data_IF_671721007493
#
_entry.id   IF_671721007493
#
_cell.length_a   1.000
_cell.length_b   1.000
_cell.length_c   1.000
_cell.angle_alpha   90.00
_cell.angle_beta   90.00
_cell.angle_gamma   90.00
#
_symmetry.space_group_name_H-M   'P 1'
#
loop_
_entity.id
_entity.type
_entity.pdbx_description
1 polymer ?
#
# COMPACT_ATOMS: atom_id res chain seq x y z
N UNK A 1 1.58 17.75 -13.28
CA UNK A 1 2.11 16.75 -12.41
C UNK A 1 4.12 16.87 -12.83
N UNK A 2 4.35 16.21 -14.11
CA UNK A 2 5.36 16.42 -14.50
C UNK A 2 6.71 17.67 -14.23
N UNK A 3 5.73 18.38 -14.98
CA UNK A 3 6.57 20.09 -14.74
C UNK A 3 6.67 20.45 -13.27
N UNK A 4 5.90 20.21 -12.30
CA UNK A 4 6.16 20.55 -11.26
C UNK A 4 7.27 19.63 -10.27
N UNK A 5 7.07 18.35 -10.45
CA UNK A 5 8.04 17.42 -10.80
C UNK A 5 9.61 18.05 -10.79
N UNK A 6 10.06 17.91 -12.43
CA UNK A 6 10.80 18.80 -12.80
C UNK A 6 11.63 19.47 -12.03
N UNK A 7 10.70 20.79 -11.77
CA UNK A 7 11.12 22.38 -11.50
C UNK A 7 11.22 21.46 -9.78
N UNK A 8 11.08 21.05 -8.97
CA UNK A 8 10.99 20.42 -7.84
C UNK A 8 12.42 19.61 -7.73
N UNK A 9 12.68 18.58 -8.84
CA UNK A 9 14.37 18.52 -8.50
C UNK A 9 15.45 19.14 -8.74
N UNK A 10 14.80 20.32 -9.72
CA UNK A 10 16.36 21.20 -10.63
C UNK A 10 16.44 21.75 -9.15
N UNK A 11 15.19 22.44 -8.15
CA UNK A 11 15.42 23.60 -7.09
C UNK A 11 15.74 23.12 -5.88
N UNK A 12 15.43 22.05 -5.60
CA UNK A 12 15.19 21.49 -4.14
C UNK A 12 15.84 20.52 -4.30
N UNK A 13 16.72 19.45 -5.47
CA UNK A 13 17.32 18.34 -5.33
C UNK A 13 16.36 17.22 -4.56
N UNK A 14 14.74 17.32 -5.01
CA UNK A 14 14.04 16.22 -4.72
C UNK A 14 14.11 14.94 -5.21
N UNK A 15 13.86 13.70 -3.96
CA UNK A 15 14.60 12.31 -4.41
C UNK A 15 13.52 11.28 -4.27
N UNK A 16 12.32 11.77 -3.30
CA UNK A 16 11.32 11.02 -3.21
C UNK A 16 10.02 12.10 -3.38
N UNK A 17 9.23 11.15 -4.31
CA UNK A 17 7.90 11.38 -4.70
C UNK A 17 6.54 10.47 -3.62
N UNK A 18 6.45 11.20 -3.00
CA UNK A 18 5.03 10.48 -2.06
C UNK A 18 3.22 10.95 -2.84
N UNK A 19 2.50 10.01 -3.44
CA UNK A 19 1.20 10.40 -3.69
C UNK A 19 0.33 9.70 -2.89
N UNK A 20 -0.32 10.80 -2.37
CA UNK A 20 -1.23 10.81 -1.48
C UNK A 20 -2.50 10.96 -2.01
N UNK A 21 -3.59 9.97 -2.19
CA UNK A 21 -3.42 8.62 -2.59
C UNK A 21 -3.34 8.47 -4.31
N UNK A 22 -3.18 7.36 -4.47
CA UNK A 22 -4.49 6.98 -6.20
C UNK A 22 -5.64 6.90 -6.32
N UNK A 23 -6.59 7.94 -6.90
CA UNK A 23 -7.81 8.08 -6.93
C UNK A 23 -7.95 8.21 -8.19
N UNK A 24 -8.95 7.51 -9.14
CA UNK A 24 -9.49 8.15 -10.44
C UNK A 24 -10.48 9.19 -9.60
N UNK A 25 -10.17 10.13 -10.10
CA UNK A 25 -11.25 11.46 -9.86
C UNK A 25 -12.36 11.55 -10.74
N UNK A 26 -13.36 10.27 -10.74
CA UNK A 26 -14.92 9.69 -11.44
C UNK A 26 -16.00 10.77 -10.38
N UNK A 27 -16.19 11.48 -10.83
CA UNK A 27 -17.34 11.97 -11.24
C UNK A 27 -18.16 11.79 -12.39
N UNK A 28 -18.78 10.83 -12.91
CA UNK A 28 -19.44 10.38 -13.93
C UNK A 28 -19.22 9.91 -15.44
N UNK A 29 -17.78 9.72 -15.48
CA UNK A 29 -17.06 8.76 -16.29
C UNK A 29 -17.34 7.56 -16.22
N UNK A 30 -17.81 6.36 -16.78
CA UNK A 30 -18.03 4.75 -16.78
C UNK A 30 -16.46 4.29 -15.90
N UNK A 31 -16.58 3.04 -15.23
CA UNK A 31 -15.89 2.62 -14.90
C UNK A 31 -14.65 1.92 -15.82
N UNK A 32 -14.76 2.34 -16.93
CA UNK A 32 -13.39 1.81 -17.97
C UNK A 32 -12.81 3.02 -17.79
N UNK A 33 -13.14 4.07 -17.79
CA UNK A 33 -12.55 5.33 -18.13
C UNK A 33 -11.61 5.86 -16.67
N UNK A 34 -11.78 5.34 -15.65
CA UNK A 34 -11.47 5.43 -14.28
C UNK A 34 -10.31 4.76 -14.34
N UNK A 35 -10.71 3.22 -14.55
CA UNK A 35 -9.35 2.27 -14.71
C UNK A 35 -8.45 2.71 -15.54
N UNK A 36 -8.63 3.58 -16.65
CA UNK A 36 -7.64 3.92 -17.60
C UNK A 36 -6.96 4.82 -16.93
N UNK A 37 -7.68 5.99 -16.44
CA UNK A 37 -6.68 7.44 -15.90
C UNK A 37 -6.04 6.83 -14.85
N UNK A 38 -6.09 5.38 -14.17
CA UNK A 38 -5.61 5.30 -12.88
C UNK A 38 -4.10 4.71 -13.16
N UNK A 39 -4.62 3.28 -14.56
CA UNK A 39 -3.51 2.96 -15.29
C UNK A 39 -2.12 4.35 -15.74
N UNK A 40 -2.78 5.19 -16.43
CA UNK A 40 -1.91 5.92 -16.90
C UNK A 40 -0.97 7.05 -15.62
N UNK A 41 -1.98 7.14 -14.50
CA UNK A 41 -1.29 7.76 -13.49
C UNK A 41 0.02 6.98 -12.60
N UNK A 42 -0.43 5.70 -12.72
CA UNK A 42 0.93 4.90 -12.19
C UNK A 42 1.58 4.32 -13.26
N UNK A 43 1.84 4.38 -14.44
CA UNK A 43 2.50 4.30 -15.63
C UNK A 43 3.08 5.38 -15.63
N UNK A 44 2.76 6.60 -15.34
CA UNK A 44 3.82 7.72 -14.93
C UNK A 44 4.56 8.06 -14.36
N UNK A 45 3.99 7.24 -12.61
CA UNK A 45 5.04 7.85 -11.78
C UNK A 45 6.06 6.60 -11.94
N UNK A 46 5.96 5.69 -11.95
CA UNK A 46 6.62 3.80 -12.15
C UNK A 46 7.90 4.29 -13.32
N UNK A 47 7.56 4.74 -14.24
CA UNK A 47 8.35 4.97 -16.11
C UNK A 47 9.00 5.93 -15.96
N UNK A 48 8.25 7.30 -16.01
CA UNK A 48 8.88 8.71 -15.97
C UNK A 48 9.53 9.29 -14.94
N UNK A 49 8.51 9.48 -13.73
CA UNK A 49 9.21 9.96 -12.45
C UNK A 49 9.68 8.85 -11.38
N UNK A 50 10.35 8.05 -11.33
CA UNK A 50 11.14 6.87 -11.05
C UNK A 50 11.77 6.43 -11.82
N UNK A 51 11.77 5.84 -12.74
CA UNK A 51 12.29 5.35 -14.01
C UNK A 51 13.60 6.58 -14.59
N UNK A 52 12.93 7.29 -15.88
CA UNK A 52 13.40 8.28 -16.21
C UNK A 52 13.98 9.26 -15.14
N UNK A 53 14.11 9.99 -14.43
CA UNK A 53 13.98 10.93 -13.58
C UNK A 53 14.60 10.92 -12.10
N UNK A 54 14.64 8.58 -11.98
CA UNK A 54 15.66 8.65 -10.82
C UNK A 54 14.60 8.35 -9.56
N UNK A 55 13.51 8.61 -9.30
CA UNK A 55 12.74 9.14 -8.23
C UNK A 55 12.62 7.88 -7.44
N UNK A 56 12.44 7.76 -5.88
CA UNK A 56 11.81 6.94 -5.59
C UNK A 56 10.58 7.23 -4.87
N UNK A 57 9.55 6.50 -5.39
CA UNK A 57 8.15 6.42 -5.45
C UNK A 57 7.23 5.86 -4.46
N UNK A 58 6.74 6.65 -3.85
CA UNK A 58 5.90 5.67 -2.40
C UNK A 58 4.63 6.23 -2.88
N UNK A 59 3.46 5.60 -3.37
CA UNK A 59 2.07 5.68 -2.92
C UNK A 59 1.28 4.53 -2.26
N UNK A 60 0.35 5.76 -1.66
CA UNK A 60 -0.83 4.90 -0.88
C UNK A 60 -2.05 4.60 -1.84
N UNK A 61 -2.86 3.57 -2.40
CA UNK A 61 -3.91 3.28 -2.33
C UNK A 61 -4.98 2.33 -1.75
N UNK A 62 -6.59 2.98 -2.07
CA UNK A 62 -7.31 2.69 -1.27
C UNK A 62 -7.49 0.73 -1.38
N UNK A 63 -7.24 -0.04 -0.47
CA UNK A 63 -8.40 -1.28 -0.66
C UNK A 63 -9.96 -1.65 -0.35
N UNK A 64 -10.28 -2.52 -1.40
CA UNK A 64 -11.72 -2.77 -1.07
C UNK A 64 -12.30 -3.30 0.05
N UNK A 65 -13.17 -3.26 0.54
CA UNK A 65 -13.88 -4.24 1.61
C UNK A 65 -13.34 -5.47 1.98
N UNK A 66 -13.27 -5.92 0.57
CA UNK A 66 -12.70 -7.44 0.81
C UNK A 66 -11.26 -7.71 0.82
N UNK A 67 -10.64 -6.54 0.93
CA UNK A 67 -9.22 -6.64 0.58
C UNK A 67 -8.29 -6.86 -0.08
N UNK A 68 -9.17 -6.70 -1.16
CA UNK A 68 -8.53 -6.34 -3.01
C UNK A 68 -8.38 -4.65 -2.99
N UNK A 69 -6.88 -4.67 -3.88
CA UNK A 69 -6.79 -3.50 -4.00
C UNK A 69 -7.85 -3.20 -5.06
N UNK A 70 -8.70 -1.72 -5.05
CA UNK A 70 -9.36 -1.35 -5.95
C UNK A 70 -7.96 -1.48 -7.33
N UNK A 71 -8.43 -1.23 -8.85
CA UNK A 71 -7.94 -1.43 -10.12
C UNK A 71 -6.51 -2.19 -10.01
N UNK A 72 -6.63 -3.45 -8.58
CA UNK A 72 -5.09 -4.04 -8.14
C UNK A 72 -4.19 -4.42 -9.80
N UNK A 73 -4.58 -4.41 -10.52
CA UNK A 73 -3.97 -5.54 -11.76
C UNK A 73 -3.16 -4.48 -12.11
N UNK A 74 -3.26 -2.90 -12.74
CA UNK A 74 -2.07 -2.26 -12.97
C UNK A 74 -1.13 -1.71 -12.00
N UNK A 75 -1.76 -1.51 -10.74
CA UNK A 75 -0.96 -0.93 -9.63
C UNK A 75 0.16 -2.20 -9.32
N UNK A 76 -0.46 -3.69 -9.18
CA UNK A 76 0.61 -5.16 -8.77
C UNK A 76 1.90 -5.02 -10.12
N UNK A 77 1.20 -4.09 -11.32
CA UNK A 77 1.89 -4.85 -12.44
C UNK A 77 3.55 -4.07 -12.31
N UNK A 78 3.15 -2.50 -12.01
CA UNK A 78 3.96 -1.57 -12.09
C UNK A 78 4.82 -1.47 -10.73
N UNK A 79 4.13 -1.99 -9.31
CA UNK A 79 4.61 -1.47 -8.14
C UNK A 79 6.13 -2.73 -8.27
N UNK A 80 7.34 -2.24 -7.58
CA UNK A 80 8.02 -3.06 -7.09
C UNK A 80 7.71 -3.67 -5.47
N UNK A 81 7.10 -3.37 -4.47
CA UNK A 81 6.47 -3.59 -3.40
C UNK A 81 5.33 -3.34 -3.14
N UNK A 82 4.65 -3.82 -2.65
CA UNK A 82 3.47 -3.63 -2.16
C UNK A 82 3.02 -4.24 -0.67
N UNK A 83 2.39 -3.33 0.06
CA UNK A 83 2.09 -3.55 1.46
C UNK A 83 0.81 -3.10 1.70
N UNK A 84 0.16 -4.32 2.42
CA UNK A 84 -1.17 -4.23 2.91
C UNK A 84 -1.22 -4.14 4.57
N UNK A 85 -2.24 -3.21 4.46
CA UNK A 85 -2.33 -2.62 6.25
C UNK A 85 -3.92 -3.00 6.54
N UNK A 86 -4.46 -4.01 6.71
CA UNK A 86 -5.73 -4.62 7.25
C UNK A 86 -6.05 -4.17 8.43
N UNK A 87 -7.20 -4.40 8.75
CA UNK A 87 -8.02 -5.04 10.25
C UNK A 87 -7.84 -6.44 10.44
N UNK A 88 -7.67 -6.74 11.86
CA UNK A 88 -7.81 -8.04 12.48
C UNK A 88 -9.08 -8.09 12.62
N UNK A 89 -9.98 -9.06 11.83
CA UNK A 89 -11.41 -9.61 12.47
C UNK A 89 -11.44 -9.68 13.66
N UNK A 90 -12.39 -10.06 14.14
CA UNK A 90 -13.14 -10.40 15.85
C UNK A 90 -12.12 -12.05 16.15
N UNK A 91 -11.69 -12.64 14.91
CA UNK A 91 -12.26 -14.15 15.20
C UNK A 91 -10.66 -14.26 15.14
N UNK A 92 -9.63 -13.39 14.02
CA UNK A 92 -8.04 -13.75 14.57
C UNK A 92 -7.94 -12.89 15.70
N UNK A 93 -8.38 -11.80 16.31
CA UNK A 93 -8.05 -11.42 17.70
C UNK A 93 -8.17 -12.59 18.75
N UNK A 94 -9.51 -12.90 18.44
CA UNK A 94 -10.03 -13.98 19.83
C UNK A 94 -8.87 -15.12 19.67
N UNK A 95 -8.18 -15.51 18.05
CA UNK A 95 -7.54 -16.52 18.27
C UNK A 95 -6.16 -16.59 18.85
N UNK A 96 -5.62 -15.19 17.87
CA UNK A 96 -4.48 -15.11 18.39
C UNK A 96 -3.83 -14.34 19.78
N UNK A 97 -4.94 -13.35 20.06
CA UNK A 97 -5.32 -13.15 21.61
C UNK A 97 -5.09 -11.63 21.40
N UNK A 98 -5.45 -10.41 22.13
CA UNK A 98 -5.50 -9.20 22.76
C UNK A 98 -4.06 -8.93 22.40
N UNK A 99 -3.06 -9.27 22.87
CA UNK A 99 -1.41 -9.11 22.86
C UNK A 99 -1.02 -8.50 21.39
N UNK A 100 -1.59 -9.37 20.45
CA UNK A 100 -0.85 -9.49 18.97
C UNK A 100 -2.06 -8.22 18.15
N UNK A 101 -2.68 -7.52 19.10
CA UNK A 101 -3.09 -6.34 18.53
C UNK A 101 -4.44 -6.13 17.98
N UNK A 102 -4.83 -5.27 17.10
CA UNK A 102 -5.73 -5.25 16.22
C UNK A 102 -5.94 -4.77 14.78
N UNK A 103 -4.34 -4.53 14.50
CA UNK A 103 -3.79 -4.86 12.97
C UNK A 103 -2.90 -5.65 12.42
N UNK A 104 -2.84 -6.01 10.99
CA UNK A 104 -1.91 -6.65 10.27
C UNK A 104 -1.35 -6.07 9.11
N UNK A 105 -0.22 -6.40 9.13
CA UNK A 105 0.81 -5.81 8.08
C UNK A 105 1.11 -7.09 7.14
N UNK A 106 1.27 -7.08 5.95
CA UNK A 106 1.20 -8.17 5.04
C UNK A 106 2.33 -7.62 3.85
N UNK A 107 3.62 -8.12 3.65
CA UNK A 107 3.97 -7.61 1.85
C UNK A 107 3.62 -8.75 0.80
N UNK A 108 2.54 -8.58 0.20
CA UNK A 108 1.84 -9.30 -1.32
C UNK A 108 2.28 -9.11 -2.36
N UNK A 109 3.72 -8.21 -2.48
CA UNK A 109 4.18 -8.27 -3.53
C UNK A 109 5.61 -7.98 -3.07
N UNK A 110 6.91 -8.29 -3.28
CA UNK A 110 8.21 -8.26 -3.38
C UNK A 110 9.15 -8.29 -4.67
N UNK A 111 9.29 -7.88 -5.47
CA UNK A 111 10.42 -8.43 -6.66
C UNK A 111 11.32 -8.05 -6.37
N UNK A 112 11.79 -7.79 -5.30
CA UNK A 112 13.68 -7.89 -4.84
C UNK A 112 13.93 -8.30 -3.28
N UNK A 113 12.92 -9.19 -3.05
CA UNK A 113 13.12 -9.96 -2.37
C UNK A 113 11.84 -10.83 -2.10
N UNK A 114 12.00 -11.31 -0.52
CA UNK A 114 11.14 -12.47 0.09
C UNK A 114 9.34 -11.79 0.19
N UNK A 115 8.40 -12.40 -0.05
CA UNK A 115 7.07 -12.03 0.23
C UNK A 115 6.40 -12.90 1.21
N UNK A 116 5.41 -12.31 1.88
CA UNK A 116 4.43 -13.07 2.60
C UNK A 116 3.60 -14.16 2.09
N UNK A 117 3.36 -15.38 3.25
CA UNK A 117 2.67 -16.54 2.29
C UNK A 117 1.37 -15.76 3.39
N UNK A 118 -0.27 -15.97 2.79
CA UNK A 118 -1.57 -15.99 2.93
C UNK A 118 -1.65 -15.57 4.62
N UNK A 119 -0.94 -16.34 5.13
CA UNK A 119 -1.46 -16.35 6.58
C UNK A 119 0.18 -16.09 7.46
N UNK A 120 0.92 -15.46 6.82
CA UNK A 120 1.67 -13.98 7.26
C UNK A 120 1.74 -12.90 7.13
N UNK A 121 1.88 -12.49 8.64
CA UNK A 121 1.71 -11.36 8.76
C UNK A 121 2.91 -10.62 9.91
N UNK A 122 2.66 -9.19 9.95
CA UNK A 122 3.27 -8.53 11.47
C UNK A 122 2.41 -7.94 12.17
N UNK A 123 2.16 -8.25 13.18
CA UNK A 123 1.02 -8.00 14.29
C UNK A 123 0.88 -6.38 14.57
N UNK A 124 0.07 -5.30 14.32
CA UNK A 124 0.35 -4.12 14.99
C UNK A 124 -0.73 -3.71 16.08
N UNK A 125 0.11 -2.87 16.74
CA UNK A 125 -1.41 -2.26 17.88
C UNK A 125 -1.89 -0.78 17.13
N UNK A 126 -2.82 -0.81 16.58
CA UNK A 126 -3.39 0.60 16.04
C UNK A 126 -4.37 1.60 17.07
N UNK A 127 -3.62 2.62 17.42
CA UNK A 127 -4.54 3.62 18.53
C UNK A 127 -4.82 4.62 17.78
N UNK A 128 -6.52 4.67 18.20
CA UNK A 128 -7.14 5.34 17.71
C UNK A 128 -7.35 7.11 17.68
N UNK A 129 -7.07 7.26 19.12
CA UNK A 129 -6.99 8.30 19.92
C UNK A 129 -5.99 9.00 18.96
N UNK A 130 -4.74 9.10 19.27
CA UNK A 130 -3.13 9.19 19.23
C UNK A 130 -3.00 8.84 17.27
N UNK A 131 -3.68 8.20 16.82
CA UNK A 131 -3.88 7.77 15.61
C UNK A 131 -2.10 7.27 15.28
N UNK A 132 -1.74 6.80 15.99
CA UNK A 132 -0.50 5.42 15.53
C UNK A 132 -0.36 4.65 15.89
N UNK A 133 0.22 4.03 15.25
CA UNK A 133 0.69 2.21 14.78
C UNK A 133 2.21 2.33 15.86
N UNK A 134 2.14 0.77 16.23
CA UNK A 134 2.99 0.40 16.78
C UNK A 134 3.32 -1.06 16.61
N UNK A 135 3.93 -1.79 16.95
CA UNK A 135 4.55 -3.32 17.10
C UNK A 135 3.82 -3.74 17.69
N UNK A 136 2.63 -4.84 18.12
CA UNK A 136 2.47 -5.56 19.15
C UNK A 136 3.23 -6.40 19.80
N UNK A 137 2.66 -6.18 21.18
CA UNK A 137 3.44 -6.68 22.20
C UNK A 137 3.50 -7.81 22.01
N UNK A 138 3.18 -8.77 21.27
CA UNK A 138 3.01 -10.31 21.19
C UNK A 138 2.95 -10.74 19.46
N UNK A 139 3.48 -11.36 18.67
CA UNK A 139 3.10 -12.13 17.40
C UNK A 139 2.53 -13.20 17.33
N UNK A 140 1.57 -13.28 16.53
CA UNK A 140 1.13 -14.12 16.17
C UNK A 140 1.98 -15.79 16.05
N UNK A 141 1.94 -16.45 16.47
CA UNK A 141 2.56 -17.64 15.57
C UNK A 141 1.63 -18.55 14.27
N UNK A 142 1.92 -18.69 13.12
CA UNK A 142 1.21 -19.30 11.96
C UNK A 142 0.93 -20.66 12.37
N UNK A 143 2.05 -21.06 13.31
CA UNK A 143 1.99 -22.30 13.42
C UNK A 143 1.39 -22.91 14.47
N UNK A 144 0.59 -22.43 15.13
CA UNK A 144 0.16 -22.33 16.64
C UNK A 144 -1.28 -23.42 15.95
N UNK A 145 -1.40 -24.44 16.98
CA UNK A 145 -2.06 -25.51 16.94
C UNK A 145 -3.38 -24.95 16.63
N UNK A 146 -4.92 -24.83 16.34
CA UNK A 146 -6.33 -24.61 16.39
C UNK A 146 -7.00 -24.48 17.36
#
# INVERSE_FOLDING_TARGET
IDSAVKKSIHSQGTQVLIVDYFRSSGDESGADENYQVMGRLVDMVKNVLCGDMGLIGLGAAQATSTGKLADSAKIARNASTIIMLDNKTPQEISQDGIECGNKKLRVVLNRNGEQMSSDEYIDLQFNGNLVSYKQAAKQHDPNAPY
#
